data_IF_601346386484
#
_entry.id   IF_601346386484
#
_cell.length_a   1.000
_cell.length_b   1.000
_cell.length_c   1.000
_cell.angle_alpha   90.00
_cell.angle_beta   90.00
_cell.angle_gamma   90.00
#
_symmetry.space_group_name_H-M   'P 1'
#
loop_
_entity.id
_entity.type
_entity.pdbx_description
1 polymer ?
#
# COMPACT_ATOMS: atom_id res chain seq x y z
N UNK A 1 -23.73 -37.19 -41.27
CA UNK A 1 -23.90 -36.25 -40.89
C UNK A 1 -23.14 -35.66 -39.86
N UNK A 2 -21.97 -35.67 -39.62
CA UNK A 2 -21.16 -35.56 -38.50
C UNK A 2 -20.54 -33.87 -38.33
N UNK A 3 -21.01 -33.04 -37.62
CA UNK A 3 -20.86 -31.97 -37.74
C UNK A 3 -19.37 -31.57 -37.08
N UNK A 4 -18.28 -31.85 -37.55
CA UNK A 4 -16.87 -31.87 -37.31
C UNK A 4 -17.24 -29.91 -37.06
N UNK A 5 -17.99 -29.71 -35.75
CA UNK A 5 -17.49 -28.11 -35.12
C UNK A 5 -15.70 -28.17 -34.97
N UNK A 6 -15.09 -27.54 -35.87
CA UNK A 6 -13.58 -27.05 -36.04
C UNK A 6 -13.46 -26.13 -34.73
N UNK A 7 -12.82 -26.72 -33.47
CA UNK A 7 -12.91 -25.75 -31.95
C UNK A 7 -11.97 -24.75 -32.70
N UNK A 8 -11.76 -23.33 -32.89
CA UNK A 8 -10.70 -22.27 -32.78
C UNK A 8 -9.80 -22.89 -32.35
N UNK A 9 -8.58 -23.17 -32.57
CA UNK A 9 -7.37 -23.31 -32.08
C UNK A 9 -6.76 -22.00 -30.90
N UNK A 10 -7.00 -22.26 -29.65
CA UNK A 10 -6.89 -20.90 -28.76
C UNK A 10 -5.25 -20.36 -28.64
N UNK A 11 -4.13 -21.01 -29.56
CA UNK A 11 -3.16 -20.25 -29.95
C UNK A 11 -3.19 -18.66 -30.52
N UNK A 12 -4.34 -18.29 -31.33
CA UNK A 12 -4.31 -17.21 -31.95
C UNK A 12 -4.90 -15.65 -31.27
N UNK A 13 -5.88 -15.63 -30.16
CA UNK A 13 -5.84 -14.45 -29.53
C UNK A 13 -5.18 -14.31 -28.83
N UNK A 14 -4.12 -15.37 -28.15
CA UNK A 14 -3.00 -15.02 -27.11
C UNK A 14 -1.62 -14.70 -27.87
N UNK A 15 -1.45 -14.88 -29.06
CA UNK A 15 -0.34 -14.68 -29.99
C UNK A 15 -0.61 -13.13 -30.19
N UNK A 16 -1.80 -12.75 -30.35
CA UNK A 16 -2.42 -11.21 -30.68
C UNK A 16 -2.01 -10.50 -29.32
N UNK A 17 -2.44 -10.75 -28.54
CA UNK A 17 -2.00 -10.50 -27.00
C UNK A 17 -0.80 -10.06 -26.94
N UNK A 18 0.08 -10.79 -27.26
CA UNK A 18 1.78 -11.04 -27.22
C UNK A 18 2.59 -9.86 -27.91
N UNK A 19 1.75 -10.05 -29.22
CA UNK A 19 2.34 -9.31 -30.36
C UNK A 19 2.21 -7.87 -29.87
N UNK A 20 0.56 -7.41 -29.47
CA UNK A 20 0.25 -6.29 -29.30
C UNK A 20 1.10 -5.36 -27.78
N UNK A 21 1.40 -6.43 -26.85
CA UNK A 21 2.24 -5.76 -26.06
C UNK A 21 3.60 -5.67 -26.31
N UNK A 22 4.42 -6.87 -27.37
CA UNK A 22 5.23 -6.25 -28.10
C UNK A 22 5.92 -4.95 -28.80
N UNK A 23 4.97 -4.83 -29.73
CA UNK A 23 4.59 -3.42 -30.20
C UNK A 23 4.29 -2.08 -29.76
N UNK A 24 4.21 -2.44 -28.07
CA UNK A 24 4.12 -1.17 -27.31
C UNK A 24 5.29 -1.08 -26.17
N UNK A 25 6.36 -2.54 -26.41
CA UNK A 25 7.55 -2.76 -25.98
C UNK A 25 8.52 -2.20 -26.51
N UNK A 26 8.50 -2.57 -28.16
CA UNK A 26 9.16 -1.71 -29.30
C UNK A 26 8.92 0.27 -29.29
N UNK A 27 7.90 0.87 -29.01
CA UNK A 27 7.69 1.81 -28.83
C UNK A 27 8.31 2.89 -27.88
N UNK A 28 8.12 2.16 -26.42
CA UNK A 28 8.99 2.35 -25.66
C UNK A 28 11.04 2.44 -25.55
N UNK A 29 11.26 1.46 -26.09
CA UNK A 29 12.67 1.63 -27.04
C UNK A 29 12.51 2.48 -27.85
N UNK A 30 11.79 2.50 -28.50
CA UNK A 30 12.20 3.93 -29.86
C UNK A 30 12.43 5.37 -28.75
N UNK A 31 11.49 5.45 -27.34
CA UNK A 31 11.54 6.38 -27.19
C UNK A 31 12.82 7.02 -26.02
N UNK A 32 13.57 5.72 -25.87
CA UNK A 32 14.65 5.45 -25.22
C UNK A 32 14.56 4.82 -23.57
N UNK A 33 13.20 4.50 -23.47
CA UNK A 33 12.37 4.04 -22.43
C UNK A 33 12.76 2.65 -22.18
N UNK A 34 14.25 2.44 -21.91
CA UNK A 34 14.59 0.47 -21.68
C UNK A 34 13.92 -0.58 -21.33
N UNK A 35 13.66 0.76 -19.73
CA UNK A 35 12.99 -0.25 -18.90
C UNK A 35 11.85 -0.31 -18.94
N UNK A 36 10.88 0.50 -19.71
CA UNK A 36 9.31 0.37 -19.73
C UNK A 36 9.50 -0.60 -21.13
N UNK A 37 10.31 -0.73 -21.84
CA UNK A 37 10.38 -2.32 -22.96
C UNK A 37 10.67 -3.03 -21.95
N UNK A 38 11.55 -3.44 -21.30
CA UNK A 38 11.17 -4.66 -20.75
C UNK A 38 10.34 -5.05 -19.82
N UNK A 39 9.65 -3.95 -19.19
CA UNK A 39 8.49 -4.39 -18.69
C UNK A 39 6.96 -4.27 -19.34
N UNK A 40 6.90 -4.03 -20.26
CA UNK A 40 6.15 -4.44 -21.90
C UNK A 40 6.36 -6.01 -21.68
N UNK A 41 7.42 -5.98 -22.34
CA UNK A 41 7.83 -7.24 -22.86
C UNK A 41 7.84 -8.25 -21.81
N UNK A 42 8.17 -8.26 -20.61
CA UNK A 42 7.43 -9.05 -19.40
C UNK A 42 6.22 -9.60 -18.93
N UNK A 43 5.66 -9.32 -19.59
CA UNK A 43 4.17 -8.44 -19.15
C UNK A 43 3.38 -10.24 -19.82
N UNK A 44 3.55 -10.71 -21.31
CA UNK A 44 3.11 -12.02 -21.89
C UNK A 44 3.48 -13.09 -21.02
N UNK A 45 4.53 -12.94 -20.09
CA UNK A 45 4.67 -13.97 -19.24
C UNK A 45 4.09 -14.27 -18.26
N UNK A 46 3.20 -13.33 -18.31
CA UNK A 46 2.00 -13.12 -16.47
C UNK A 46 0.73 -14.31 -17.15
N UNK A 47 0.68 -14.33 -18.67
CA UNK A 47 -0.55 -14.47 -19.10
C UNK A 47 -0.43 -16.48 -18.93
N UNK A 48 0.86 -16.71 -19.31
CA UNK A 48 1.27 -18.09 -18.79
C UNK A 48 0.98 -19.01 -17.89
N UNK A 49 0.95 -17.73 -16.60
CA UNK A 49 0.54 -18.34 -15.12
C UNK A 49 -1.15 -18.98 -15.50
N UNK A 50 -1.71 -18.71 -16.61
CA UNK A 50 -3.27 -18.67 -16.55
C UNK A 50 -4.11 -18.41 -15.10
N UNK A 51 -3.53 -17.11 -14.25
CA UNK A 51 -4.07 -16.11 -12.75
C UNK A 51 -5.55 -15.40 -13.67
N UNK A 52 -6.33 -15.55 -13.25
CA UNK A 52 -7.34 -14.59 -13.56
C UNK A 52 -7.17 -13.46 -13.42
N UNK A 53 -6.56 -12.78 -12.78
CA UNK A 53 -5.89 -11.08 -12.54
C UNK A 53 -4.92 -10.76 -13.52
N UNK A 54 -4.06 -11.66 -14.20
CA UNK A 54 -3.52 -10.99 -15.41
C UNK A 54 -3.72 -10.76 -16.49
N UNK A 55 -5.15 -10.90 -16.93
CA UNK A 55 -6.08 -10.81 -18.21
C UNK A 55 -6.08 -9.29 -17.91
N UNK A 56 -6.48 -9.04 -16.77
CA UNK A 56 -6.98 -7.54 -16.29
C UNK A 56 -6.00 -6.38 -16.14
N UNK A 57 -5.06 -6.97 -16.02
CA UNK A 57 -3.73 -6.05 -15.79
C UNK A 57 -3.78 -5.97 -17.72
N UNK A 58 -3.23 -7.10 -17.89
CA UNK A 58 -3.01 -6.77 -19.35
C UNK A 58 -3.94 -6.28 -20.15
N UNK A 59 -5.04 -6.32 -20.09
CA UNK A 59 -6.25 -5.60 -20.85
C UNK A 59 -6.33 -4.06 -20.65
N UNK A 60 -6.13 -3.81 -19.13
CA UNK A 60 -5.65 -2.39 -18.62
C UNK A 60 -4.82 -1.74 -19.65
N UNK A 61 -3.30 -2.12 -19.52
CA UNK A 61 -1.79 -1.99 -20.23
C UNK A 61 -2.68 -1.77 -21.64
N UNK A 62 -3.39 -2.53 -22.13
CA UNK A 62 -3.17 -2.89 -23.61
C UNK A 62 -4.57 -1.35 -24.02
N UNK A 63 -5.46 -1.17 -23.04
CA UNK A 63 -6.84 -0.13 -23.42
C UNK A 63 -5.70 0.50 -23.21
N UNK A 64 -4.88 1.48 -22.50
CA UNK A 64 -3.74 2.45 -22.01
C UNK A 64 -3.08 2.43 -23.91
N UNK A 65 -2.83 1.46 -24.04
CA UNK A 65 -1.34 1.17 -24.36
C UNK A 65 -2.39 1.83 -26.12
N UNK A 66 -3.91 1.50 -26.54
CA UNK A 66 -4.43 2.03 -27.74
C UNK A 66 -4.47 3.80 -27.47
N UNK A 67 -4.77 4.20 -26.61
CA UNK A 67 -4.76 5.59 -26.26
C UNK A 67 -4.04 6.26 -26.70
N UNK A 68 -2.26 5.67 -26.40
CA UNK A 68 -1.05 5.66 -26.46
C UNK A 68 -0.51 5.96 -28.03
N UNK A 69 -0.98 4.88 -28.98
CA UNK A 69 -1.18 4.51 -30.19
C UNK A 69 -2.15 5.70 -30.77
N UNK A 70 -3.08 6.24 -30.67
CA UNK A 70 -3.88 7.50 -30.64
C UNK A 70 -3.27 8.86 -31.26
N UNK A 71 -2.88 8.49 -29.66
CA UNK A 71 -1.98 10.00 -29.48
C UNK A 71 -0.82 10.19 -30.00
N UNK A 72 0.44 9.19 -30.46
CA UNK A 72 1.62 8.95 -30.80
C UNK A 72 0.80 9.29 -32.46
N UNK A 73 0.18 8.53 -33.16
CA UNK A 73 -0.59 8.44 -34.23
C UNK A 73 -0.92 10.06 -34.66
N UNK A 74 -1.68 10.94 -34.35
CA UNK A 74 -2.07 12.22 -34.18
C UNK A 74 -0.66 13.19 -34.11
N UNK A 75 -0.30 12.88 -33.53
CA UNK A 75 1.45 13.98 -33.51
C UNK A 75 2.13 13.67 -34.55
N UNK A 76 2.47 12.35 -34.94
CA UNK A 76 3.12 12.51 -36.16
C UNK A 76 2.44 12.62 -37.47
N UNK A 77 1.20 12.59 -37.09
CA UNK A 77 0.53 12.68 -38.32
C UNK A 77 0.46 14.54 -38.48
N UNK A 78 0.19 15.31 -37.69
CA UNK A 78 0.27 16.60 -37.47
C UNK A 78 1.45 17.35 -37.90
N UNK A 79 2.62 16.36 -37.40
CA UNK A 79 4.04 17.17 -38.24
C UNK A 79 4.11 16.51 -39.22
N UNK A 80 3.67 15.45 -39.75
CA UNK A 80 3.83 15.25 -41.41
C UNK A 80 3.39 16.53 -42.44
N UNK A 81 1.93 16.70 -41.82
CA UNK A 81 1.04 17.79 -42.43
C UNK A 81 1.63 18.87 -42.26
N UNK A 82 2.30 19.42 -41.11
CA UNK A 82 2.64 20.64 -40.96
C UNK A 82 4.32 20.81 -41.82
N UNK A 83 5.07 19.64 -42.70
CA UNK A 83 6.11 19.11 -43.68
C UNK A 83 5.68 19.34 -44.89
N UNK A 84 4.58 19.02 -45.30
CA UNK A 84 3.95 19.02 -46.45
C UNK A 84 4.15 17.33 -47.31
N UNK A 85 4.38 16.47 -46.00
CA UNK A 85 5.25 15.13 -46.08
C UNK A 85 3.59 14.26 -46.13
N UNK A 86 3.49 12.97 -46.76
CA UNK A 86 2.32 12.16 -47.11
C UNK A 86 2.77 11.49 -45.58
N UNK A 87 0.95 11.61 -45.12
CA UNK A 87 0.76 11.26 -43.63
C UNK A 87 -0.33 9.95 -43.32
N UNK A 88 -0.96 9.54 -44.55
CA UNK A 88 -2.12 8.89 -45.04
C UNK A 88 -1.56 7.41 -44.14
N UNK A 89 -0.82 7.23 -44.73
CA UNK A 89 -0.13 5.53 -44.63
C UNK A 89 0.18 5.10 -43.27
N UNK A 90 0.62 6.30 -42.28
CA UNK A 90 1.12 6.38 -40.99
C UNK A 90 0.36 6.26 -40.46
N UNK A 91 -0.61 7.47 -40.46
CA UNK A 91 -1.80 7.14 -39.89
C UNK A 91 -2.65 5.99 -39.82
N UNK A 92 -3.11 5.18 -41.13
CA UNK A 92 -3.65 4.03 -41.05
C UNK A 92 -3.05 2.35 -40.34
N UNK A 93 -1.61 2.97 -40.22
CA UNK A 93 -0.94 2.38 -39.67
C UNK A 93 -0.79 2.00 -38.25
N UNK A 94 -0.78 3.23 -37.58
CA UNK A 94 -0.67 3.29 -36.50
C UNK A 94 -2.24 3.03 -35.76
N UNK A 95 -3.43 3.91 -36.69
CA UNK A 95 -4.70 3.35 -36.44
C UNK A 95 -5.27 1.61 -36.00
N UNK A 96 -4.83 1.17 -37.29
CA UNK A 96 -4.43 -0.49 -37.25
C UNK A 96 -3.89 -1.02 -35.73
N UNK A 97 -2.93 -0.48 -35.41
CA UNK A 97 -2.11 -0.85 -34.23
C UNK A 97 -2.90 -0.82 -32.97
N UNK A 98 -3.49 0.38 -32.75
CA UNK A 98 -4.52 1.38 -31.68
C UNK A 98 -5.86 0.25 -31.68
N UNK A 99 -6.28 -0.16 -32.96
CA UNK A 99 -7.32 -0.52 -33.09
C UNK A 99 -6.97 -2.67 -32.20
N UNK A 100 -5.98 -3.00 -32.70
CA UNK A 100 -5.57 -4.50 -31.93
C UNK A 100 -5.31 -4.62 -30.99
N UNK A 101 -4.54 -3.16 -30.34
CA UNK A 101 -4.44 -3.47 -29.25
C UNK A 101 -5.96 -3.20 -28.03
N UNK A 102 -6.93 -2.48 -28.48
CA UNK A 102 -8.20 -2.32 -28.19
C UNK A 102 -9.19 -3.70 -28.26
N UNK A 103 -8.90 -3.65 -29.44
CA UNK A 103 -9.43 -5.51 -29.70
C UNK A 103 -8.99 -6.38 -28.45
N UNK A 104 -7.83 -7.16 -28.58
CA UNK A 104 -6.66 -7.72 -27.32
C UNK A 104 -7.01 -7.14 -25.97
N UNK A 105 -7.51 -5.94 -25.77
CA UNK A 105 -7.80 -5.50 -24.45
C UNK A 105 -9.30 -5.82 -24.17
N UNK A 106 -9.96 -5.52 -25.10
CA UNK A 106 -11.28 -5.81 -25.15
C UNK A 106 -11.62 -7.48 -24.72
N UNK A 107 -11.06 -8.45 -25.36
CA UNK A 107 -11.70 -9.73 -25.80
C UNK A 107 -10.77 -10.34 -24.44
N UNK A 108 -9.52 -9.88 -23.36
CA UNK A 108 -9.34 -10.32 -22.10
C UNK A 108 -10.24 -10.51 -20.85
N UNK A 109 -11.10 -9.26 -21.87
CA UNK A 109 -12.60 -8.85 -20.51
C UNK A 109 -14.11 -9.86 -20.22
N UNK A 110 -13.96 -10.48 -21.96
CA UNK A 110 -15.08 -11.41 -22.12
C UNK A 110 -14.56 -12.51 -21.62
N UNK A 111 -16.21 -13.31 -21.69
CA UNK A 111 -16.43 -14.59 -21.18
C UNK A 111 -15.09 -15.75 -21.64
N UNK A 112 -14.86 -15.70 -22.78
CA UNK A 112 -13.92 -16.79 -23.43
C UNK A 112 -12.57 -16.82 -22.89
N UNK A 113 -12.07 -15.70 -22.67
CA UNK A 113 -10.59 -15.51 -22.09
C UNK A 113 -11.10 -15.80 -20.69
N UNK A 114 -11.92 -15.29 -19.72
CA UNK A 114 -12.59 -15.87 -18.25
C UNK A 114 -12.39 -17.19 -18.48
N UNK A 115 -12.56 -18.09 -19.40
CA UNK A 115 -12.60 -19.40 -19.26
C UNK A 115 -11.03 -20.42 -19.48
N UNK A 116 -10.48 -19.16 -19.79
CA UNK A 116 -8.82 -19.35 -20.56
C UNK A 116 -8.11 -19.31 -19.27
N UNK A 117 -8.14 -18.37 -18.11
CA UNK A 117 -7.41 -18.21 -17.01
C UNK A 117 -8.41 -18.66 -15.62
N UNK A 118 -8.42 -19.30 -15.42
CA UNK A 118 -9.61 -19.90 -14.43
C UNK A 118 -9.14 -20.04 -13.28
N UNK A 119 -7.54 -19.50 -12.93
CA UNK A 119 -6.93 -19.89 -11.46
C UNK A 119 -7.02 -18.89 -11.18
N UNK A 120 -7.69 -18.54 -9.73
CA UNK A 120 -7.48 -17.84 -8.42
C UNK A 120 -8.77 -16.80 -9.14
N UNK A 121 -9.72 -16.92 -10.01
CA UNK A 121 -10.84 -16.43 -10.52
C UNK A 121 -11.87 -15.38 -9.18
N UNK A 122 -11.51 -15.88 -7.91
CA UNK A 122 -12.58 -15.20 -6.68
C UNK A 122 -11.91 -13.74 -6.59
N UNK A 123 -9.92 -14.14 -6.69
CA UNK A 123 -9.10 -13.20 -6.24
C UNK A 123 -8.60 -12.19 -7.50
N UNK A 124 -9.19 -12.38 -8.42
CA UNK A 124 -9.25 -11.48 -9.73
C UNK A 124 -9.15 -10.35 -10.08
N UNK A 125 -10.03 -9.90 -8.98
CA UNK A 125 -10.16 -8.30 -8.78
C UNK A 125 -9.75 -7.49 -7.84
N UNK A 126 -9.41 -8.64 -6.56
CA UNK A 126 -8.12 -7.48 -5.65
C UNK A 126 -6.74 -7.52 -6.46
N UNK A 127 -6.13 -8.99 -6.88
CA UNK A 127 -4.86 -8.25 -7.15
C UNK A 127 -4.53 -8.03 -8.32
N UNK A 128 -5.71 -7.78 -9.04
CA UNK A 128 -5.63 -6.97 -10.40
C UNK A 128 -5.95 -5.11 -10.38
N UNK A 129 -6.42 -5.34 -9.05
CA UNK A 129 -6.63 -3.72 -8.53
C UNK A 129 -5.43 -3.44 -7.41
N UNK A 130 -4.65 -4.18 -7.04
CA UNK A 130 -3.38 -3.58 -6.05
C UNK A 130 -2.47 -3.81 -6.32
N UNK A 131 -2.16 -4.64 -8.46
CA UNK A 131 -1.15 -4.52 -8.81
C UNK A 131 -1.44 -3.05 -9.53
N UNK A 132 -2.64 -2.30 -10.51
CA UNK A 132 -3.01 -1.48 -10.96
C UNK A 132 -2.27 -0.07 -10.22
N UNK A 133 -3.07 0.06 -8.98
CA UNK A 133 -3.62 0.65 -8.26
C UNK A 133 -1.93 1.32 -7.87
N UNK A 134 -0.65 0.57 -7.35
CA UNK A 134 0.38 0.25 -7.22
C UNK A 134 1.44 0.70 -8.14
N UNK A 135 0.76 0.48 -9.89
CA UNK A 135 1.63 0.22 -10.61
C UNK A 135 1.15 2.32 -11.14
N UNK A 136 0.05 2.58 -10.66
CA UNK A 136 -0.47 4.14 -11.16
C UNK A 136 -0.05 5.07 -10.29
N UNK A 137 -0.19 4.73 -8.88
CA UNK A 137 0.71 5.54 -7.94
C UNK A 137 1.70 5.56 -8.24
N UNK A 138 3.22 4.61 -8.54
CA UNK A 138 4.18 4.95 -8.58
C UNK A 138 4.65 5.74 -10.19
N UNK A 139 4.15 5.13 -11.14
CA UNK A 139 4.31 6.14 -12.19
C UNK A 139 4.24 7.78 -11.85
N UNK A 140 2.54 7.72 -11.16
CA UNK A 140 2.23 9.25 -10.98
C UNK A 140 3.79 9.81 -10.38
N UNK A 141 4.24 9.26 -8.99
CA UNK A 141 4.77 9.86 -8.26
C UNK A 141 5.92 10.15 -9.31
N UNK A 142 6.51 9.06 -10.04
CA UNK A 142 7.81 8.93 -10.65
C UNK A 142 7.44 10.16 -11.82
N UNK A 143 6.03 10.50 -12.44
CA UNK A 143 6.12 11.22 -13.18
C UNK A 143 6.03 12.94 -12.68
N UNK A 144 5.79 13.30 -11.02
CA UNK A 144 5.36 14.54 -11.02
C UNK A 144 6.56 14.95 -9.80
N UNK A 145 7.60 13.74 -9.22
CA UNK A 145 8.44 14.22 -8.45
C UNK A 145 10.00 15.07 -9.33
N UNK A 146 10.46 15.85 -8.63
CA UNK A 146 11.34 16.97 -9.43
C UNK A 146 13.09 15.66 -8.95
N UNK A 147 12.49 14.52 -8.38
CA UNK A 147 13.79 14.00 -7.87
C UNK A 147 13.33 12.44 -8.06
N UNK A 148 14.50 11.54 -8.14
CA UNK A 148 14.09 9.64 -8.94
C UNK A 148 13.69 9.27 -7.20
N UNK A 149 12.08 9.33 -7.70
CA UNK A 149 11.13 8.20 -6.41
C UNK A 149 11.63 7.21 -6.10
N UNK A 150 12.10 6.56 -6.81
CA UNK A 150 12.19 4.85 -7.20
C UNK A 150 13.81 4.73 -6.45
N UNK A 151 14.39 3.91 -5.46
CA UNK A 151 15.33 3.71 -5.46
C UNK A 151 16.25 2.99 -6.49
N UNK A 152 15.56 2.26 -6.90
CA UNK A 152 16.16 1.69 -8.28
C UNK A 152 16.43 2.43 -9.37
N UNK A 153 15.95 3.34 -9.66
CA UNK A 153 16.12 4.91 -10.80
C UNK A 153 17.55 5.36 -10.12
N UNK A 154 18.13 5.81 -8.93
CA UNK A 154 19.30 5.84 -8.60
C UNK A 154 20.70 5.25 -8.31
N UNK A 155 20.14 3.77 -8.05
CA UNK A 155 21.31 2.64 -8.48
C UNK A 155 21.24 2.51 -9.88
N UNK A 156 20.23 2.48 -10.53
CA UNK A 156 20.56 2.41 -12.13
C UNK A 156 19.59 3.36 -12.80
N UNK A 157 20.40 4.61 -13.31
CA UNK A 157 19.24 5.53 -14.12
C UNK A 157 18.48 4.72 -14.73
N UNK A 158 17.36 5.26 -14.76
CA UNK A 158 16.32 4.58 -15.87
C UNK A 158 15.06 3.34 -15.76
N UNK A 159 15.72 2.82 -14.76
CA UNK A 159 15.10 1.44 -14.28
C UNK A 159 14.09 1.26 -13.90
N UNK A 160 13.69 2.54 -13.12
CA UNK A 160 12.00 2.52 -12.67
C UNK A 160 11.20 1.89 -12.75
N UNK A 161 10.92 1.72 -14.17
CA UNK A 161 9.23 0.83 -14.79
C UNK A 161 9.80 -0.89 -14.26
N UNK A 162 10.98 -1.31 -14.02
CA UNK A 162 10.99 -2.49 -13.67
C UNK A 162 10.85 -2.83 -11.72
N UNK A 163 11.27 -1.34 -11.13
CA UNK A 163 10.92 -1.26 -9.73
C UNK A 163 9.56 -1.45 -10.19
N UNK A 164 8.79 -0.50 -10.68
CA UNK A 164 7.51 -0.63 -10.77
C UNK A 164 6.31 -1.89 -11.07
N UNK A 165 7.21 -2.35 -11.90
CA UNK A 165 6.38 -3.82 -12.39
C UNK A 165 6.93 -5.21 -11.19
N UNK A 166 8.16 -4.36 -10.64
CA UNK A 166 7.99 -5.78 -9.10
C UNK A 166 7.36 -5.36 -7.97
N UNK A 167 7.58 -4.36 -7.84
CA UNK A 167 6.32 -3.81 -6.32
C UNK A 167 4.65 -4.04 -6.65
N UNK A 168 4.52 -4.02 -8.27
CA UNK A 168 2.91 -3.87 -8.23
C UNK A 168 2.95 -5.32 -8.37
N UNK A 169 3.54 -6.49 -9.19
CA UNK A 169 3.68 -8.21 -8.49
C UNK A 169 3.79 -8.19 -7.15
N UNK A 170 4.49 -7.70 -6.66
CA UNK A 170 4.21 -8.11 -4.73
C UNK A 170 3.01 -7.63 -4.61
N UNK A 171 2.42 -6.24 -4.77
CA UNK A 171 1.14 -6.01 -4.21
C UNK A 171 -0.36 -7.25 -4.78
N UNK A 172 -0.12 -7.43 -5.76
CA UNK A 172 -0.52 -8.53 -6.44
C UNK A 172 -0.70 -9.94 -5.88
N UNK A 173 0.42 -10.24 -5.56
CA UNK A 173 0.66 -11.13 -4.72
C UNK A 173 0.50 -11.37 -3.19
N UNK A 174 0.76 -9.98 -2.35
CA UNK A 174 0.00 -9.86 -1.11
C UNK A 174 -1.59 -9.41 -1.36
N UNK A 175 -2.07 -9.03 -2.04
CA UNK A 175 -3.85 -9.13 -1.90
C UNK A 175 -4.24 -9.99 -2.44
N UNK A 176 -3.92 -11.06 -3.27
CA UNK A 176 -3.95 -12.51 -3.26
C UNK A 176 -4.09 -13.66 -1.96
N UNK A 177 -2.61 -13.09 -1.34
CA UNK A 177 -2.48 -14.21 0.08
C UNK A 177 -3.53 -13.41 0.93
N UNK A 178 -4.20 -12.16 1.20
CA UNK A 178 -4.98 -11.60 1.91
C UNK A 178 -6.33 -11.40 1.91
N UNK A 179 -6.89 -12.05 0.53
CA UNK A 179 -7.96 -12.33 0.27
C UNK A 179 -8.40 -13.39 -0.05
N UNK A 180 -7.85 -14.49 -0.09
CA UNK A 180 -7.94 -15.88 -0.50
C UNK A 180 -9.00 -16.67 0.56
N UNK A 181 -10.00 -17.10 0.05
CA UNK A 181 -11.08 -17.87 0.99
C UNK A 181 -10.54 -19.20 1.07
N UNK A 182 -9.99 -19.88 0.70
CA UNK A 182 -9.23 -20.97 1.32
C UNK A 182 -8.52 -20.81 2.58
N UNK A 183 -7.61 -19.59 2.67
CA UNK A 183 -6.90 -19.46 3.73
C UNK A 183 -7.23 -18.58 4.45
N UNK A 184 -8.31 -17.75 4.58
CA UNK A 184 -9.24 -17.64 5.44
C UNK A 184 -8.84 -16.37 6.49
N UNK A 185 -9.41 -15.80 7.14
CA UNK A 185 -8.60 -14.45 8.04
C UNK A 185 -7.86 -14.63 8.94
N UNK A 186 -7.36 -16.30 9.15
CA UNK A 186 -5.75 -16.29 9.77
C UNK A 186 -4.62 -15.80 8.67
N UNK A 187 -4.71 -16.32 7.95
CA UNK A 187 -4.23 -16.10 7.16
C UNK A 187 -3.12 -14.53 7.12
N UNK A 188 -4.16 -13.28 6.81
CA UNK A 188 -3.60 -12.03 7.11
C UNK A 188 -2.71 -11.46 8.67
N UNK A 189 -3.64 -12.52 9.43
CA UNK A 189 -3.46 -11.99 10.88
C UNK A 189 -1.66 -13.08 11.25
N UNK A 190 -1.24 -13.73 10.18
CA UNK A 190 -0.26 -14.14 10.44
C UNK A 190 0.89 -13.73 9.20
N UNK A 191 0.52 -13.30 8.04
CA UNK A 191 0.94 -12.39 7.33
C UNK A 191 1.65 -11.10 7.62
N UNK A 192 0.57 -9.98 7.60
CA UNK A 192 0.28 -8.89 8.56
C UNK A 192 1.61 -8.12 8.65
N UNK A 193 1.95 -9.12 10.47
CA UNK A 193 2.97 -8.88 10.96
C UNK A 193 4.74 -8.79 10.33
N UNK A 194 5.02 -9.87 9.35
CA UNK A 194 5.80 -10.39 9.06
C UNK A 194 6.20 -9.26 7.58
N UNK A 195 5.36 -8.89 7.04
CA UNK A 195 5.25 -8.05 5.87
C UNK A 195 5.29 -6.37 6.25
N UNK A 196 5.06 -6.47 7.63
CA UNK A 196 5.22 -5.22 7.90
C UNK A 196 6.45 -4.92 8.59
N UNK A 197 6.99 -5.88 9.78
CA UNK A 197 8.59 -5.75 10.06
C UNK A 197 9.37 -5.54 8.73
N UNK A 198 9.58 -6.73 7.41
CA UNK A 198 10.00 -6.23 6.37
C UNK A 198 10.05 -4.89 5.98
N UNK A 199 8.97 -3.99 5.88
CA UNK A 199 9.10 -2.84 5.70
C UNK A 199 10.03 -1.89 6.17
N UNK A 200 9.98 -2.33 8.15
CA UNK A 200 10.48 -1.69 8.71
C UNK A 200 12.34 -1.48 8.68
N UNK A 201 12.20 -2.76 8.39
CA UNK A 201 13.79 -3.56 8.26
C UNK A 201 14.20 -2.59 7.06
N UNK A 202 13.77 -2.86 5.57
CA UNK A 202 14.02 -2.42 4.66
C UNK A 202 14.61 -0.34 5.27
N UNK A 203 13.01 0.20 5.30
CA UNK A 203 13.54 1.52 5.52
C UNK A 203 14.18 2.06 6.35
N UNK A 204 15.11 0.70 7.72
CA UNK A 204 16.03 1.46 8.54
C UNK A 204 17.30 0.44 8.08
N UNK A 205 17.39 -0.28 7.25
CA UNK A 205 18.02 -0.45 6.72
C UNK A 205 19.03 0.25 5.36
N UNK A 206 18.28 0.69 4.52
CA UNK A 206 18.09 2.26 4.10
C UNK A 206 19.13 3.08 4.54
N UNK A 207 18.41 3.59 5.93
CA UNK A 207 18.97 4.84 6.62
C UNK A 207 20.43 4.28 7.08
N UNK A 208 20.38 3.10 7.56
CA UNK A 208 21.61 2.33 7.94
C UNK A 208 23.44 2.83 7.40
N UNK A 209 22.99 2.51 5.72
CA UNK A 209 23.65 2.28 4.42
C UNK A 209 23.75 3.78 4.20
N UNK A 210 22.24 4.58 4.25
CA UNK A 210 22.94 6.14 3.68
C UNK A 210 23.60 6.87 4.92
N UNK A 211 23.61 6.30 5.53
CA UNK A 211 24.57 7.12 7.09
C UNK A 211 25.84 6.94 7.04
N UNK A 212 26.12 5.17 6.74
CA UNK A 212 27.39 4.55 6.49
C UNK A 212 28.25 5.50 5.05
N UNK A 213 27.68 6.12 4.34
CA UNK A 213 28.37 6.40 3.37
C UNK A 213 27.45 6.59 1.89
N UNK A 214 26.47 5.50 1.47
CA UNK A 214 25.91 5.31 0.43
C UNK A 214 24.49 6.26 0.42
N UNK A 215 25.38 7.73 0.26
CA UNK A 215 23.99 8.75 0.35
C UNK A 215 23.48 9.07 -0.86
N UNK A 216 23.08 8.17 -1.42
CA UNK A 216 22.17 7.53 -2.79
C UNK A 216 20.75 6.86 -2.14
N UNK A 217 21.18 6.61 -1.24
CA UNK A 217 19.92 5.62 -0.21
C UNK A 217 19.18 7.03 0.36
N UNK A 218 20.14 8.36 0.44
CA UNK A 218 18.98 9.19 1.32
C UNK A 218 18.78 10.43 0.21
N UNK A 219 17.64 10.79 0.30
CA UNK A 219 16.58 11.78 -0.54
C UNK A 219 17.05 13.01 -0.10
N UNK A 220 17.88 13.65 1.07
CA UNK A 220 17.95 15.16 1.39
C UNK A 220 19.27 14.85 1.98
N UNK A 221 20.35 15.84 1.85
CA UNK A 221 21.59 15.67 2.36
C UNK A 221 21.21 16.34 3.92
N UNK A 222 19.87 16.33 4.17
CA UNK A 222 19.49 16.63 5.81
C UNK A 222 19.07 15.67 6.60
N UNK A 223 19.86 15.31 7.61
CA UNK A 223 19.05 13.85 8.21
C UNK A 223 17.79 14.35 8.80
N UNK A 224 16.94 13.66 8.62
CA UNK A 224 15.23 13.28 9.28
C UNK A 224 14.98 12.02 10.44
N UNK A 225 15.31 12.38 11.08
CA UNK A 225 15.21 11.91 12.69
C UNK A 225 13.65 10.50 12.43
N UNK A 226 13.88 9.39 11.72
CA UNK A 226 12.57 8.74 11.79
C UNK A 226 11.99 8.19 13.25
N UNK A 227 11.20 9.87 13.92
CA UNK A 227 10.83 9.24 14.91
C UNK A 227 9.16 10.04 14.74
N UNK A 228 8.61 9.23 14.69
CA UNK A 228 6.98 9.48 14.02
C UNK A 228 5.87 10.76 14.52
N UNK A 229 6.88 10.74 16.10
CA UNK A 229 5.94 12.14 16.53
C UNK A 229 6.67 13.44 15.98
N UNK A 230 7.68 13.43 15.07
CA UNK A 230 8.07 14.81 14.37
C UNK A 230 7.30 14.77 13.12
N UNK A 231 6.12 14.03 13.14
CA UNK A 231 5.39 14.10 12.00
C UNK A 231 4.13 15.24 12.52
N UNK A 232 3.98 15.60 13.92
CA UNK A 232 3.70 17.19 14.04
C UNK A 232 4.30 18.31 14.76
N UNK A 233 5.61 17.58 15.16
CA UNK A 233 6.15 18.43 16.13
C UNK A 233 7.54 19.01 15.12
N UNK A 234 7.77 18.23 13.97
CA UNK A 234 8.91 18.70 12.88
C UNK A 234 8.52 20.13 12.53
N UNK A 235 7.02 20.32 11.76
CA UNK A 235 6.49 21.61 10.92
C UNK A 235 6.68 22.26 11.84
N UNK A 236 5.99 22.17 13.59
CA UNK A 236 5.65 23.17 14.67
C UNK A 236 7.11 24.17 14.67
N UNK A 237 7.97 23.11 14.87
CA UNK A 237 9.16 23.63 15.49
C UNK A 237 10.28 24.45 13.79
N UNK A 238 10.05 24.07 12.84
CA UNK A 238 10.62 24.52 11.51
C UNK A 238 10.09 25.67 11.12
N UNK A 239 8.26 25.37 10.90
CA UNK A 239 7.54 26.82 10.26
C UNK A 239 7.47 26.02 8.73
N UNK A 240 8.20 25.16 8.79
CA UNK A 240 8.02 24.65 7.38
C UNK A 240 8.04 22.94 7.24
N UNK A 241 8.06 22.48 6.24
CA UNK A 241 8.04 20.62 5.92
C UNK A 241 6.41 20.14 6.01
N UNK A 242 5.74 20.43 4.93
CA UNK A 242 4.37 19.73 4.94
C UNK A 242 4.26 18.03 4.55
N UNK A 243 5.41 18.21 4.02
CA UNK A 243 5.40 16.75 3.71
C UNK A 243 4.57 15.18 3.73
N UNK A 244 5.42 15.68 5.37
CA UNK A 244 4.99 14.42 6.04
C UNK A 244 3.88 14.27 6.71
N UNK A 245 3.48 15.46 7.40
CA UNK A 245 2.21 15.61 7.43
C UNK A 245 0.95 15.25 6.62
N UNK A 246 1.21 15.96 4.98
CA UNK A 246 0.04 15.20 3.93
C UNK A 246 0.16 13.97 3.62
N UNK A 247 1.19 13.37 3.39
CA UNK A 247 1.53 11.76 3.70
C UNK A 247 0.70 11.09 4.50
N UNK A 248 1.21 11.35 5.60
CA UNK A 248 0.30 10.63 7.00
C UNK A 248 -1.15 10.89 6.75
N UNK A 249 -1.87 12.28 6.47
CA UNK A 249 -3.17 12.83 5.92
C UNK A 249 -3.86 11.93 5.47
N UNK A 250 -3.21 12.14 4.28
CA UNK A 250 -4.12 11.21 2.70
C UNK A 250 -3.54 10.07 2.96
N UNK A 251 -2.72 9.28 3.55
CA UNK A 251 -3.25 8.13 3.95
C UNK A 251 -3.75 7.51 4.92
N UNK A 252 -3.88 8.16 6.14
CA UNK A 252 -5.84 7.78 6.84
C UNK A 252 -6.76 8.11 6.55
N UNK A 253 -6.56 9.19 5.35
CA UNK A 253 -8.12 9.36 4.73
C UNK A 253 -8.45 8.68 3.92
N UNK A 254 -6.94 7.29 3.39
CA UNK A 254 -7.10 6.21 2.21
C UNK A 254 -7.96 4.97 3.42
N UNK A 255 -7.07 4.61 4.38
CA UNK A 255 -6.94 3.47 4.73
C UNK A 255 -7.29 3.44 6.72
N UNK A 256 -7.49 4.81 7.03
CA UNK A 256 -8.05 5.23 8.35
C UNK A 256 -6.69 5.09 9.22
N UNK A 257 -6.93 4.39 10.36
CA UNK A 257 -5.98 4.23 11.53
C UNK A 257 -5.27 2.99 11.46
N UNK A 258 -4.94 2.60 10.12
CA UNK A 258 -4.19 1.34 10.09
C UNK A 258 -3.26 2.00 9.33
N UNK A 259 -3.01 3.08 9.11
CA UNK A 259 -1.13 3.87 8.91
C UNK A 259 -0.57 2.41 10.27
N UNK A 260 -0.86 2.96 11.95
CA UNK A 260 -0.16 2.84 12.49
C UNK A 260 0.11 1.14 12.40
N UNK A 261 -0.77 0.57 11.83
CA UNK A 261 -0.85 -1.10 12.09
C UNK A 261 -0.01 -2.09 10.66
N UNK A 262 -0.05 -1.10 9.14
CA UNK A 262 0.61 -1.33 7.85
C UNK A 262 1.69 -0.61 7.76
N UNK A 263 1.77 0.61 8.11
CA UNK A 263 2.26 1.54 6.93
C UNK A 263 3.75 2.25 8.20
N UNK A 264 3.53 2.00 9.20
CA UNK A 264 4.74 3.17 10.28
C UNK A 264 5.44 1.99 10.79
N UNK A 265 6.33 2.37 10.57
CA UNK A 265 7.95 1.31 10.95
C UNK A 265 7.99 1.47 12.10
N UNK A 266 8.00 1.93 13.23
CA UNK A 266 7.78 2.11 14.67
C UNK A 266 7.47 1.38 15.23
N UNK A 267 5.88 0.96 14.56
CA UNK A 267 4.72 0.72 14.61
C UNK A 267 5.31 -1.20 14.64
N UNK A 268 5.85 -1.22 13.66
CA UNK A 268 6.20 -2.85 13.36
C UNK A 268 7.38 -3.06 14.77
N UNK A 269 7.97 -2.61 15.20
CA UNK A 269 8.70 -2.90 16.51
C UNK A 269 7.75 -3.17 17.66
N UNK A 270 7.13 -2.19 17.80
CA UNK A 270 6.17 -2.55 19.33
C UNK A 270 5.04 -4.03 19.43
N UNK A 271 4.97 -3.95 17.61
CA UNK A 271 4.10 -5.43 17.39
C UNK A 271 4.68 -6.35 17.54
N UNK A 272 6.10 -6.52 17.23
CA UNK A 272 6.83 -7.92 17.77
C UNK A 272 7.15 -7.74 18.88
N UNK A 273 7.37 -6.12 20.00
CA UNK A 273 7.75 -6.64 21.21
C UNK A 273 6.45 -7.12 21.74
N UNK A 274 5.47 -7.01 21.87
CA UNK A 274 3.91 -7.11 22.00
C UNK A 274 3.80 -8.73 21.59
N UNK A 275 3.97 -9.41 20.81
CA UNK A 275 4.50 -11.02 20.50
C UNK A 275 5.27 -11.67 21.29
N UNK A 276 6.65 -11.26 21.46
CA UNK A 276 7.75 -11.45 21.58
C UNK A 276 7.72 -12.83 22.78
N UNK A 277 6.61 -12.31 24.02
CA UNK A 277 6.63 -13.09 25.04
C UNK A 277 5.58 -14.25 24.63
N UNK A 278 5.08 -14.47 24.14
CA UNK A 278 3.43 -14.98 23.74
C UNK A 278 2.65 -14.64 24.96
N UNK A 279 2.54 -13.91 25.47
CA UNK A 279 1.54 -13.11 26.61
C UNK A 279 0.02 -14.20 26.27
N UNK A 280 -0.15 -14.80 27.37
CA UNK A 280 -1.94 -15.46 26.92
C UNK A 280 -2.73 -14.56 26.97
N UNK A 281 -2.77 -13.54 27.79
CA UNK A 281 -3.70 -12.46 27.34
C UNK A 281 -2.87 -11.07 27.26
N UNK A 282 -3.47 -10.48 26.30
CA UNK A 282 -2.97 -9.10 26.38
C UNK A 282 -3.22 -8.31 27.29
N UNK A 283 -3.04 -7.21 28.03
CA UNK A 283 -3.51 -6.60 29.24
C UNK A 283 -4.10 -5.08 28.47
N UNK A 284 -5.17 -5.34 29.00
CA UNK A 284 -5.99 -3.87 28.49
C UNK A 284 -5.99 -2.85 29.36
N UNK A 285 -5.77 -1.70 28.59
CA UNK A 285 -4.98 -0.20 29.46
C UNK A 285 -6.52 0.43 29.47
N UNK A 286 -6.15 1.15 30.73
CA UNK A 286 -7.61 2.28 31.06
C UNK A 286 -7.02 3.41 29.98
N UNK A 287 -8.55 3.93 30.10
CA UNK A 287 -9.18 5.04 29.21
C UNK A 287 -7.85 6.17 29.50
N UNK A 288 -7.69 6.39 30.92
CA UNK A 288 -6.76 7.38 31.20
C UNK A 288 -5.26 6.90 30.24
N UNK A 289 -4.74 5.97 29.92
CA UNK A 289 -3.61 5.92 29.37
C UNK A 289 -3.74 5.64 27.47
N UNK A 290 -5.16 5.07 27.64
CA UNK A 290 -5.64 5.03 26.01
C UNK A 290 -6.02 6.38 25.17
N UNK A 291 -6.13 7.42 25.83
CA UNK A 291 -6.43 8.36 25.74
C UNK A 291 -6.02 9.63 26.10
N UNK A 292 -5.58 9.59 27.73
CA UNK A 292 -5.17 10.83 28.15
C UNK A 292 -3.50 10.99 28.16
N UNK A 293 -3.12 9.25 28.43
CA UNK A 293 -1.51 9.14 28.11
C UNK A 293 -1.45 9.90 26.48
N UNK A 294 -1.57 9.47 25.28
CA UNK A 294 -1.30 9.90 24.13
C UNK A 294 -1.75 11.26 24.07
N UNK A 295 -3.17 12.09 24.92
CA UNK A 295 -3.17 13.45 24.57
C UNK A 295 -2.15 14.43 25.26
N UNK A 296 -1.67 14.29 26.39
CA UNK A 296 -0.05 14.12 27.30
C UNK A 296 0.93 14.45 26.34
N UNK A 297 1.09 13.08 25.91
CA UNK A 297 2.62 13.13 24.64
C UNK A 297 2.20 14.07 23.77
N UNK A 298 1.05 14.32 22.94
CA UNK A 298 0.64 14.88 22.15
C UNK A 298 0.68 16.48 22.69
N UNK A 299 0.21 17.13 23.69
CA UNK A 299 0.29 17.96 24.15
C UNK A 299 1.74 18.82 24.11
N UNK A 300 2.08 17.59 25.07
CA UNK A 300 4.19 17.72 25.23
C UNK A 300 4.94 17.91 23.94
N UNK A 301 4.84 17.36 23.21
CA UNK A 301 5.63 17.19 22.03
C UNK A 301 5.30 18.30 21.31
N UNK A 302 4.29 18.87 21.29
CA UNK A 302 3.92 19.77 20.30
C UNK A 302 3.84 21.42 20.44
N UNK A 303 3.72 21.44 22.43
CA UNK A 303 4.72 22.41 23.31
C UNK A 303 5.70 22.73 23.34
N UNK A 304 6.33 21.78 23.18
CA UNK A 304 7.93 21.52 23.52
C UNK A 304 8.48 22.29 21.82
N UNK A 305 8.00 21.75 20.83
CA UNK A 305 8.41 22.13 19.77
C UNK A 305 8.64 23.89 19.50
N UNK A 306 6.77 24.16 19.75
CA UNK A 306 6.85 25.91 19.80
C UNK A 306 7.54 26.44 20.95
N UNK A 307 7.31 26.19 22.39
CA UNK A 307 8.45 26.45 23.02
C UNK A 307 9.88 26.90 22.41
N UNK A 308 10.45 25.56 21.97
CA UNK A 308 11.68 25.62 21.45
C UNK A 308 11.78 26.50 20.53
N UNK A 309 10.67 26.60 19.39
CA UNK A 309 10.58 28.09 18.13
C UNK A 309 10.61 28.88 18.78
N UNK A 310 9.82 29.57 19.68
CA UNK A 310 9.66 30.65 20.45
C UNK A 310 10.95 30.82 20.95
N UNK A 311 11.82 30.14 21.65
CA UNK A 311 13.12 30.63 22.49
C UNK A 311 14.17 30.72 21.32
N UNK A 312 13.70 30.25 20.23
CA UNK A 312 14.81 30.62 19.50
C UNK A 312 16.04 29.46 19.57
N UNK A 313 15.74 28.47 20.34
CA UNK A 313 16.55 27.41 20.34
C UNK A 313 17.01 26.40 19.18
N UNK A 314 18.72 26.18 19.68
CA UNK A 314 19.26 25.50 18.10
C UNK A 314 18.57 24.12 17.93
N UNK A 315 18.99 23.94 16.47
CA UNK A 315 18.01 22.92 15.44
C UNK A 315 18.80 21.72 16.29
N UNK A 316 20.42 21.95 16.90
CA UNK A 316 20.75 20.33 17.68
C UNK A 316 20.60 20.32 18.90
N UNK A 317 19.93 20.77 20.14
CA UNK A 317 18.59 20.87 20.82
C UNK A 317 17.64 20.30 20.53
N UNK A 318 16.62 20.63 19.81
CA UNK A 318 15.49 19.83 19.38
C UNK A 318 16.23 18.64 18.99
N UNK A 319 17.14 18.27 17.74
CA UNK A 319 16.98 17.12 17.76
C UNK A 319 17.49 16.44 18.49
N UNK A 320 18.33 16.21 19.52
CA UNK A 320 18.49 15.80 20.56
C UNK A 320 17.47 15.31 21.52
N UNK A 321 16.23 16.33 21.87
CA UNK A 321 14.86 15.92 22.52
C UNK A 321 14.30 15.01 21.54
N UNK A 322 14.12 14.91 20.24
CA UNK A 322 13.18 14.02 19.93
C UNK A 322 14.44 12.72 19.33
N UNK A 323 15.67 12.49 19.48
CA UNK A 323 16.32 11.51 19.47
C UNK A 323 15.83 10.71 21.01
N UNK A 324 16.08 11.70 22.13
CA UNK A 324 15.39 11.16 23.35
C UNK A 324 14.11 10.50 23.68
N UNK A 325 13.26 11.30 22.86
CA UNK A 325 12.05 10.65 23.33
C UNK A 325 11.91 9.80 21.71
N UNK A 326 13.13 9.27 21.25
CA UNK A 326 12.90 8.09 20.15
C UNK A 326 13.01 7.17 21.17
N UNK A 327 14.08 6.97 21.79
CA UNK A 327 14.75 6.25 22.64
C UNK A 327 13.67 5.71 23.91
N UNK A 328 13.29 6.61 24.07
CA UNK A 328 12.47 6.19 25.25
C UNK A 328 11.08 5.73 24.76
N UNK A 329 10.61 5.87 23.78
CA UNK A 329 9.97 5.35 23.03
C UNK A 329 9.94 3.47 22.80
N UNK A 330 11.24 3.33 22.27
CA UNK A 330 11.97 2.30 22.21
C UNK A 330 12.25 1.49 23.39
N UNK A 331 12.54 2.05 24.46
CA UNK A 331 12.79 1.47 26.36
C UNK A 331 10.98 0.99 26.38
N UNK A 332 10.03 1.84 26.01
CA UNK A 332 8.72 1.33 26.33
C UNK A 332 8.12 -0.08 25.56
N UNK A 333 8.69 0.12 24.79
CA UNK A 333 8.18 -1.14 23.57
C UNK A 333 9.55 -2.30 24.08
N UNK A 334 10.27 -2.14 24.72
CA UNK A 334 11.20 -3.50 25.44
C UNK A 334 10.56 -3.80 26.78
N UNK A 335 10.45 -2.89 27.97
CA UNK A 335 9.78 -2.61 28.82
C UNK A 335 8.41 -3.39 28.75
N UNK A 336 7.67 -2.49 28.51
CA UNK A 336 5.90 -2.28 29.16
C UNK A 336 5.54 -3.39 27.83
N UNK A 337 5.47 -3.10 26.74
CA UNK A 337 5.10 -3.64 25.21
C UNK A 337 5.06 -5.26 25.30
N UNK A 338 6.23 -5.50 25.29
CA UNK A 338 6.86 -6.83 25.70
C UNK A 338 6.19 -7.73 27.43
N UNK A 339 6.23 -6.92 27.91
CA UNK A 339 5.44 -7.38 29.27
C UNK A 339 3.97 -7.53 29.57
N UNK A 340 3.39 -6.86 28.78
CA UNK A 340 2.19 -6.51 28.87
C UNK A 340 1.31 -7.22 27.94
N UNK A 341 1.94 -7.55 26.51
CA UNK A 341 1.60 -8.64 25.52
C UNK A 341 0.53 -7.09 24.48
N UNK A 342 0.79 -5.82 24.99
CA UNK A 342 -0.24 -4.83 24.04
C UNK A 342 0.82 -4.25 23.63
N UNK A 343 0.28 -3.20 22.74
CA UNK A 343 1.29 -2.44 22.10
C UNK A 343 1.12 -1.16 22.63
N UNK A 344 1.86 -0.75 24.12
CA UNK A 344 1.99 0.34 24.71
C UNK A 344 2.39 1.60 24.35
N UNK A 345 3.55 1.21 23.49
CA UNK A 345 4.17 3.04 22.99
C UNK A 345 2.62 3.13 22.07
N UNK A 346 2.68 2.46 20.86
CA UNK A 346 1.65 2.96 19.88
C UNK A 346 0.13 3.39 20.93
N UNK A 347 -0.33 2.84 21.84
CA UNK A 347 -1.34 2.90 22.49
C UNK A 347 -1.50 4.05 23.88
N UNK A 348 -0.55 3.99 24.30
CA UNK A 348 -0.29 5.32 25.73
C UNK A 348 0.88 6.25 25.85
N UNK A 349 1.49 6.25 24.67
CA UNK A 349 3.19 6.94 24.42
C UNK A 349 3.17 7.67 23.11
N UNK A 350 2.96 7.11 22.32
CA UNK A 350 2.98 8.10 20.74
C UNK A 350 1.88 8.48 20.24
N UNK A 351 2.36 10.12 19.91
CA UNK A 351 1.49 11.06 20.02
C UNK A 351 0.68 10.67 18.82
N UNK A 352 1.30 9.88 17.82
CA UNK A 352 0.62 9.97 16.55
C UNK A 352 -0.31 9.00 16.27
N UNK A 353 -0.16 8.16 16.99
CA UNK A 353 -1.32 7.22 17.16
C UNK A 353 -2.74 7.71 17.37
N UNK A 354 -2.62 8.88 18.53
CA UNK A 354 -3.94 9.44 18.53
C UNK A 354 -4.79 10.13 17.66
N UNK A 355 -3.97 10.87 16.81
CA UNK A 355 -4.13 11.87 15.43
C UNK A 355 -4.40 10.26 14.63
N UNK A 356 -3.98 9.62 14.55
CA UNK A 356 -4.45 8.44 13.53
C UNK A 356 -5.90 8.32 13.82
N UNK A 357 -6.25 7.89 14.83
CA UNK A 357 -7.29 7.32 15.34
C UNK A 357 -8.59 8.45 15.45
N UNK A 358 -8.40 9.51 15.42
CA UNK A 358 -8.90 10.57 15.24
C UNK A 358 -9.40 11.00 13.87
N UNK A 359 -8.25 11.51 12.93
CA UNK A 359 -8.43 12.00 11.95
C UNK A 359 -9.16 10.16 10.86
N UNK A 360 -8.95 8.96 11.52
CA UNK A 360 -9.61 7.92 11.19
C UNK A 360 -10.89 7.89 10.95
N UNK A 361 -11.39 8.55 11.96
CA UNK A 361 -13.26 9.10 11.97
C UNK A 361 -13.53 9.74 10.96
N UNK A 362 -12.57 10.62 10.08
CA UNK A 362 -13.16 11.04 8.90
C UNK A 362 -13.52 10.01 7.62
N UNK A 363 -12.83 8.88 7.97
CA UNK A 363 -12.97 8.30 6.58
C UNK A 363 -14.52 7.00 7.17
N UNK A 364 -14.89 6.47 6.18
CA UNK A 364 -16.02 5.62 6.19
C UNK A 364 -15.48 4.09 6.98
N UNK A 365 -14.56 3.95 6.92
CA UNK A 365 -13.73 2.65 7.45
C UNK A 365 -13.86 2.17 9.02
N UNK A 366 -15.34 1.36 9.01
CA UNK A 366 -15.44 1.02 10.59
C UNK A 366 -15.00 -0.90 10.62
N UNK A 367 -14.79 -0.83 12.45
CA UNK A 367 -14.85 -2.16 12.46
C UNK A 367 -16.05 -2.79 13.13
N UNK A 368 -16.94 -3.96 12.84
CA UNK A 368 -18.04 -3.84 13.37
C UNK A 368 -18.46 -5.01 13.98
N UNK A 369 -19.10 -5.18 15.08
CA UNK A 369 -19.31 -6.46 16.07
C UNK A 369 -20.72 -6.61 15.60
N UNK A 370 -21.44 -8.26 14.71
CA UNK A 370 -22.66 -8.40 14.73
C UNK A 370 -22.82 -9.00 16.19
N UNK A 371 -24.02 -8.49 16.97
CA UNK A 371 -24.10 -8.89 18.23
C UNK A 371 -25.68 -9.62 18.11
N UNK A 372 -26.38 -9.64 17.16
CA UNK A 372 -27.10 -11.19 16.33
C UNK A 372 -26.44 -12.53 16.60
N UNK A 373 -25.43 -12.54 16.25
CA UNK A 373 -24.39 -13.59 16.29
C UNK A 373 -23.22 -13.55 17.18
N UNK A 374 -22.94 -12.41 18.15
CA UNK A 374 -21.88 -12.37 19.18
C UNK A 374 -22.44 -13.65 19.85
N UNK A 375 -21.43 -14.19 20.65
CA UNK A 375 -21.75 -14.78 22.03
C UNK A 375 -20.85 -14.64 23.02
N UNK A 376 -20.21 -12.98 22.97
CA UNK A 376 -19.33 -12.53 24.19
C UNK A 376 -18.45 -13.17 24.39
N UNK A 377 -17.63 -14.12 23.52
CA UNK A 377 -16.98 -15.22 23.81
C UNK A 377 -15.18 -14.59 24.40
N UNK A 378 -15.03 -13.18 24.21
CA UNK A 378 -13.79 -12.60 24.56
C UNK A 378 -12.86 -12.54 23.26
N UNK A 379 -13.17 -14.02 22.45
CA UNK A 379 -11.72 -14.45 21.39
C UNK A 379 -11.11 -12.68 20.43
N UNK A 380 -12.23 -12.22 20.49
CA UNK A 380 -11.56 -10.89 19.89
C UNK A 380 -10.91 -9.91 20.40
N UNK A 381 -11.15 -10.09 21.67
CA UNK A 381 -10.22 -9.30 22.84
C UNK A 381 -8.56 -9.89 23.20
N UNK A 382 -8.96 -11.34 23.19
CA UNK A 382 -7.39 -12.15 23.28
C UNK A 382 -6.55 -11.41 22.14
N UNK A 383 -6.92 -11.31 20.76
CA UNK A 383 -6.69 -10.60 20.08
C UNK A 383 -5.92 -9.62 19.70
N UNK A 384 -6.64 -8.86 20.49
CA UNK A 384 -6.69 -7.07 20.19
C UNK A 384 -4.99 -6.68 21.40
N UNK A 385 -4.38 -6.07 20.36
CA UNK A 385 -2.52 -5.57 21.34
C UNK A 385 -3.19 -4.20 21.11
N UNK A 386 -3.99 -3.49 21.24
CA UNK A 386 -4.63 -2.10 20.69
C UNK A 386 -5.65 -1.82 22.20
N UNK A 387 -5.84 -2.77 22.78
CA UNK A 387 -6.64 -2.30 23.91
C UNK A 387 -7.96 -1.77 23.50
N UNK A 388 -8.46 -2.00 22.74
CA UNK A 388 -9.73 -1.40 22.12
C UNK A 388 -11.19 -2.23 21.95
N UNK A 389 -11.09 -3.57 22.32
CA UNK A 389 -12.39 -4.57 22.81
C UNK A 389 -12.16 -4.80 23.90
N UNK A 390 -12.84 -3.67 24.86
CA UNK A 390 -13.08 -3.70 26.80
C UNK A 390 -14.27 -4.61 26.23
N UNK A 391 -14.97 -5.60 27.08
CA UNK A 391 -16.24 -5.97 27.80
C UNK A 391 -16.92 -4.68 27.16
N UNK A 392 -17.02 -3.95 27.45
CA UNK A 392 -18.05 -2.64 27.11
C UNK A 392 -18.51 -2.26 25.74
N UNK A 393 -17.01 -2.41 25.11
CA UNK A 393 -17.02 -2.08 23.42
C UNK A 393 -17.27 -3.03 23.21
N UNK A 394 -17.12 -4.50 23.41
CA UNK A 394 -17.88 -5.84 22.73
C UNK A 394 -19.28 -5.80 22.96
N UNK A 395 -20.25 -5.37 24.39
CA UNK A 395 -21.43 -5.24 24.52
C UNK A 395 -22.00 -3.90 23.43
N UNK A 396 -21.31 -3.29 23.19
CA UNK A 396 -21.53 -1.53 22.48
C UNK A 396 -21.73 -2.28 21.30
N UNK A 397 -20.73 -3.10 20.67
CA UNK A 397 -21.27 -3.20 19.00
C UNK A 397 -20.18 -2.95 18.68
N UNK A 398 -18.64 -2.60 18.42
CA UNK A 398 -17.94 -1.50 18.19
C UNK A 398 -16.67 -1.48 19.11
N UNK A 399 -15.30 -1.66 18.56
CA UNK A 399 -14.26 -1.36 19.57
C UNK A 399 -14.17 0.12 19.94
N UNK A 400 -13.23 0.33 20.86
CA UNK A 400 -12.95 1.58 21.28
C UNK A 400 -12.08 2.32 20.48
N UNK A 401 -11.50 3.93 20.58
CA UNK A 401 -10.93 4.90 19.85
C UNK A 401 -9.41 4.24 19.44
N UNK A 402 -9.11 3.53 19.80
CA UNK A 402 -7.56 2.88 20.01
C UNK A 402 -7.52 1.64 18.71
N UNK A 403 -8.38 1.23 17.93
CA UNK A 403 -8.84 0.66 17.50
C UNK A 403 -7.95 0.97 15.74
N UNK A 404 -7.16 0.31 15.16
CA UNK A 404 -6.10 0.58 14.08
C UNK A 404 -6.50 -0.16 12.63
N UNK A 405 -7.80 -0.73 13.00
CA UNK A 405 -8.39 -1.93 11.78
C UNK A 405 -7.31 -2.71 11.59
N UNK A 406 -7.02 -3.03 11.97
CA UNK A 406 -5.57 -4.20 11.53
C UNK A 406 -6.35 -5.58 11.44
N UNK A 407 -7.26 -5.65 11.76
CA UNK A 407 -8.02 -6.99 11.12
C UNK A 407 -7.86 -8.68 12.01
N UNK A 408 -7.23 -8.05 13.12
CA UNK A 408 -6.35 -9.39 14.03
C UNK A 408 -8.20 -9.80 14.78
N UNK A 409 -8.61 -9.08 14.71
CA UNK A 409 -9.75 -9.49 15.79
C UNK A 409 -10.99 -10.57 14.45
N UNK A 410 -10.72 -10.22 13.22
CA UNK A 410 -11.78 -10.66 12.47
C UNK A 410 -11.15 -12.15 12.35
N UNK A 411 -10.10 -12.23 12.01
CA UNK A 411 -9.01 -13.56 12.28
C UNK A 411 -9.56 -14.38 13.65
N UNK A 412 -9.74 -14.00 14.42
CA UNK A 412 -9.69 -14.65 16.29
C UNK A 412 -11.30 -15.10 16.25
N UNK A 413 -11.66 -14.38 15.64
CA UNK A 413 -13.37 -14.66 15.90
C UNK A 413 -14.10 -16.15 15.37
N UNK A 414 -14.66 -16.85 16.01
CA UNK A 414 -15.06 -18.25 15.62
C UNK A 414 -16.45 -18.07 15.36
N UNK A 415 -17.24 -16.67 15.48
CA UNK A 415 -18.69 -17.12 15.02
C UNK A 415 -19.05 -15.91 13.58
N UNK A 416 -17.75 -15.83 13.18
CA UNK A 416 -17.81 -14.73 11.80
C UNK A 416 -18.36 -13.10 12.48
N UNK A 417 -18.24 -12.96 13.55
CA UNK A 417 -19.49 -11.95 14.20
C UNK A 417 -18.79 -10.50 13.69
N UNK A 418 -17.36 -10.40 13.56
CA UNK A 418 -16.08 -9.49 13.52
C UNK A 418 -16.18 -9.04 12.41
N UNK A 419 -16.58 -7.98 11.40
CA UNK A 419 -15.92 -7.61 10.01
C UNK A 419 -15.78 -5.99 10.05
N UNK A 420 -15.18 -5.59 8.79
CA UNK A 420 -14.95 -4.42 8.52
C UNK A 420 -16.13 -4.11 7.59
N UNK A 421 -16.71 -3.29 7.77
CA UNK A 421 -17.94 -2.22 7.22
C UNK A 421 -17.36 -0.81 6.80
N UNK A 422 -17.88 -0.88 5.40
CA UNK A 422 -18.02 0.72 4.62
C UNK A 422 -19.12 0.68 3.98
N UNK A 423 -19.90 1.99 3.88
CA UNK A 423 -21.06 2.24 3.38
C UNK A 423 -21.53 1.59 2.25
N UNK A 424 -22.55 1.17 1.76
CA UNK A 424 -23.23 0.50 0.67
C UNK A 424 -22.38 -0.68 0.15
N UNK A 425 -21.57 -1.32 0.92
CA UNK A 425 -20.45 -2.86 0.44
C UNK A 425 -20.96 -3.59 1.65
N UNK A 426 -21.04 -4.95 0.84
CA UNK A 426 -21.43 -5.56 1.72
C UNK A 426 -20.04 -6.05 2.64
N UNK A 427 -19.94 -6.75 4.09
CA UNK A 427 -18.68 -7.12 4.92
C UNK A 427 -17.43 -7.75 3.67
N UNK A 428 -17.68 -8.71 3.14
CA UNK A 428 -16.81 -9.39 2.26
C UNK A 428 -15.96 -8.39 1.63
N UNK A 429 -16.76 -7.50 0.37
CA UNK A 429 -16.65 -7.27 -0.38
C UNK A 429 -15.50 -5.40 0.56
N UNK A 430 -15.84 -5.25 1.76
CA UNK A 430 -15.40 -3.79 1.89
C UNK A 430 -13.96 -4.75 2.73
N UNK A 431 -14.01 -5.29 3.34
CA UNK A 431 -12.97 -6.30 3.45
C UNK A 431 -12.06 -6.54 2.91
N UNK A 432 -11.71 -6.75 1.32
CA UNK A 432 -11.65 -7.25 0.59
C UNK A 432 -10.59 -6.11 -0.23
N UNK A 433 -11.67 -4.94 -0.58
CA UNK A 433 -11.44 -3.68 -0.98
C UNK A 433 -10.20 -2.85 0.05
N UNK A 434 -10.31 -2.93 1.51
CA UNK A 434 -9.81 -2.36 2.10
C UNK A 434 -8.05 -3.28 2.20
N UNK A 435 -7.76 -5.00 2.55
CA UNK A 435 -7.19 -5.33 1.87
C UNK A 435 -6.06 -4.85 0.94
N UNK A 436 -6.87 -4.86 -0.08
CA UNK A 436 -6.21 -4.43 -1.63
C UNK A 436 -5.52 -3.53 -1.59
N UNK A 437 -6.32 -2.12 -0.83
CA UNK A 437 -5.66 -0.59 -0.27
C UNK A 437 -4.26 -0.54 0.35
N UNK A 438 -4.71 -1.29 1.41
CA UNK A 438 -3.40 -1.89 2.28
C UNK A 438 -2.09 -2.19 1.56
N UNK A 439 -2.37 -2.98 0.98
CA UNK A 439 -1.04 -4.19 -0.07
C UNK A 439 -0.64 -3.53 -1.10
N UNK A 440 -1.88 -2.51 -1.66
CA UNK A 440 -1.26 -1.29 -2.67
C UNK A 440 -0.34 -0.28 -2.09
N UNK A 441 -0.60 0.36 -0.41
CA UNK A 441 -0.07 1.29 -0.39
C UNK A 441 1.20 0.87 0.09
N UNK A 442 1.18 -0.63 0.96
CA UNK A 442 2.67 -1.19 1.64
C UNK A 442 3.41 -1.10 0.59
N UNK A 443 3.04 -2.10 -0.94
CA UNK A 443 4.03 -1.80 -1.91
C UNK A 443 4.52 -0.57 -2.36
N UNK A 444 3.63 0.46 -2.77
CA UNK A 444 3.93 2.10 -2.94
C UNK A 444 4.97 2.40 -2.00
N UNK A 445 4.61 2.37 -0.66
CA UNK A 445 5.58 3.08 0.70
C UNK A 445 6.73 1.95 0.94
N UNK A 446 6.91 0.59 0.52
CA UNK A 446 8.29 -0.14 0.27
C UNK A 446 9.36 0.93 -1.10
N UNK A 447 8.32 0.88 -2.14
CA UNK A 447 9.19 1.39 -3.32
C UNK A 447 9.45 3.10 -3.01
N UNK A 448 8.67 3.72 -2.10
CA UNK A 448 9.24 5.32 -2.02
C UNK A 448 9.73 5.36 -0.56
N UNK A 449 9.91 4.47 0.35
CA UNK A 449 10.28 4.40 1.31
C UNK A 449 11.77 5.20 1.22
N UNK A 450 11.81 6.29 2.32
CA UNK A 450 13.23 7.29 1.84
C UNK A 450 13.57 8.11 2.99
N UNK A 451 14.47 8.10 3.66
CA UNK A 451 15.10 9.44 4.32
C UNK A 451 15.73 10.32 3.58
#
# INVERSE_FOLDING_TARGET
MTHLSAKPSPMTPAALVALALLLLAAHALRRGDWSLCAALAALPLLLLSRQGWTRLVVSAVLLLGAAQWLAAGTQFAQVRLALGEPWLRLALILGSVAAVSLGCGLWLLGARARALFPRGAAMELPQAAAFLLTAGLLALARGKASVPVLLADRLLPGSGWLAVLALALYAAWLAGRFTHPDHGPGEHRRLRPRIWALFSAVFFLQLALGLSGLTELLMTGRLHLPVPALIAAGPLFRGEGLFMPVLFASTVLLVGPAWCSHLCYIGAWDDQCSRARGAARPLVLSRAWTVGGRLAALALTCGAALGLRLSGAPASLAAGLAAAFGLAGVGVMLAASRRAGAMVHCTAFCPIGLLGNLLGRLTPWRMSIRLQTCTRCGACALACRYSALSPEDIASGRPGLSCTLCGDCVAACPHDSMGYRFPFLSPAAARAVFLTLVAALHAVFLGVARI
#
